data_IF_100584740600
#
_entry.id   IF_100584740600
#
_cell.length_a   1.000
_cell.length_b   1.000
_cell.length_c   1.000
_cell.angle_alpha   90.00
_cell.angle_beta   90.00
_cell.angle_gamma   90.00
#
_symmetry.space_group_name_H-M   'P 1'
#
loop_
_entity.id
_entity.type
_entity.pdbx_description
1 polymer ?
#
# COMPACT_ATOMS: atom_id res chain seq x y z
N UNK A 1 19.81 -17.08 0.20
CA UNK A 1 19.30 -17.92 0.03
C UNK A 1 17.62 -17.96 0.09
N UNK A 2 16.89 -17.60 -0.99
CA UNK A 2 15.63 -17.06 -1.07
C UNK A 2 14.58 -18.05 -0.47
N UNK A 3 14.43 -18.39 0.64
CA UNK A 3 13.73 -19.53 0.90
C UNK A 3 12.13 -19.34 1.05
N UNK A 4 10.66 -19.91 0.77
CA UNK A 4 9.78 -19.55 0.44
C UNK A 4 8.76 -19.26 1.17
N UNK A 5 9.34 -18.36 2.52
CA UNK A 5 8.27 -17.63 3.43
C UNK A 5 9.03 -16.13 2.49
N UNK A 6 9.75 -15.73 2.21
CA UNK A 6 10.72 -14.46 1.82
C UNK A 6 9.78 -13.99 0.32
N UNK A 7 8.99 -14.85 0.00
CA UNK A 7 8.14 -14.55 -1.62
C UNK A 7 7.08 -13.53 -1.04
N UNK A 8 6.57 -14.20 -0.39
CA UNK A 8 5.17 -13.12 0.39
C UNK A 8 5.53 -11.75 0.87
N UNK A 9 6.81 -12.02 1.76
CA UNK A 9 7.44 -10.92 2.31
C UNK A 9 7.88 -9.67 0.84
N UNK A 10 8.69 -10.17 0.18
CA UNK A 10 9.26 -9.25 -0.89
C UNK A 10 8.10 -9.09 -1.80
N UNK A 11 7.25 -9.68 -1.79
CA UNK A 11 5.49 -9.20 -2.92
C UNK A 11 5.42 -8.65 -1.72
N UNK A 12 4.39 -8.04 -0.40
CA UNK A 12 3.90 -7.02 0.00
C UNK A 12 4.50 -6.03 0.01
N UNK A 13 6.15 -6.11 -0.32
CA UNK A 13 7.00 -4.73 0.01
C UNK A 13 6.77 -4.37 -1.62
N UNK A 14 7.03 -5.18 -2.43
CA UNK A 14 7.05 -4.27 -3.98
C UNK A 14 5.82 -4.17 -4.24
N UNK A 15 4.40 -4.88 -3.66
CA UNK A 15 3.16 -4.00 -3.74
C UNK A 15 3.35 -3.08 -2.96
N UNK A 16 3.75 -2.21 -1.95
CA UNK A 16 3.83 -1.41 -1.15
C UNK A 16 4.56 -0.23 -1.98
N UNK A 17 5.78 -0.53 -2.50
CA UNK A 17 6.25 0.04 -3.57
C UNK A 17 5.77 0.77 -4.67
N UNK A 18 4.85 -0.61 -5.52
CA UNK A 18 4.07 0.29 -6.15
C UNK A 18 3.05 0.80 -6.16
N UNK A 19 1.83 1.08 -4.88
CA UNK A 19 1.25 1.76 -4.32
C UNK A 19 1.69 3.17 -3.78
N UNK A 20 2.49 3.44 -3.61
CA UNK A 20 3.49 4.37 -3.74
C UNK A 20 3.58 5.13 -4.70
N UNK A 21 4.45 4.49 -5.85
CA UNK A 21 4.34 5.27 -6.96
C UNK A 21 2.99 5.71 -8.06
N UNK A 22 2.07 4.73 -7.59
CA UNK A 22 0.35 5.09 -7.99
C UNK A 22 0.39 6.33 -7.25
N UNK A 23 0.59 6.35 -5.79
CA UNK A 23 -0.27 7.98 -4.86
C UNK A 23 0.61 8.96 -5.30
N UNK A 24 1.95 8.92 -6.57
CA UNK A 24 2.32 10.29 -7.03
C UNK A 24 2.58 10.22 -7.82
N UNK A 25 1.28 9.26 -8.82
CA UNK A 25 1.48 9.42 -10.43
C UNK A 25 0.29 10.89 -10.54
N UNK A 26 0.23 11.38 -11.43
CA UNK A 26 -0.83 12.46 -12.04
C UNK A 26 -1.77 11.58 -12.17
N UNK A 27 -2.36 10.21 -12.55
CA UNK A 27 -3.41 9.49 -11.87
C UNK A 27 -4.57 9.89 -10.62
N UNK A 28 -3.47 10.19 -9.65
CA UNK A 28 -4.16 10.36 -8.44
C UNK A 28 -3.95 11.98 -8.01
N UNK A 29 -3.41 12.72 -8.92
CA UNK A 29 -2.97 14.00 -8.71
C UNK A 29 -3.03 14.72 -10.08
N UNK A 30 -4.44 14.85 -11.09
CA UNK A 30 -4.87 15.53 -12.30
C UNK A 30 -4.06 16.88 -11.68
N UNK A 31 -3.28 17.63 -12.56
CA UNK A 31 -2.84 18.83 -12.80
C UNK A 31 -4.02 19.83 -13.53
N UNK A 32 -4.42 20.73 -12.89
CA UNK A 32 -5.35 22.15 -13.61
C UNK A 32 -6.59 21.62 -13.16
N UNK A 33 -7.34 20.49 -12.94
CA UNK A 33 -8.85 20.13 -13.17
C UNK A 33 -9.26 19.77 -12.39
N UNK A 34 -10.05 20.77 -11.78
CA UNK A 34 -11.00 20.03 -10.36
C UNK A 34 -12.15 19.86 -10.65
N UNK A 35 -12.65 19.63 -11.74
CA UNK A 35 -14.16 18.67 -11.89
C UNK A 35 -13.42 16.98 -12.45
N UNK A 36 -14.33 16.04 -12.27
CA UNK A 36 -15.88 16.16 -11.57
C UNK A 36 -15.74 16.68 -10.08
N UNK A 37 -16.34 17.44 -9.08
CA UNK A 37 -16.53 17.25 -7.51
C UNK A 37 -17.73 15.85 -7.05
N UNK A 38 -16.71 14.86 -7.10
CA UNK A 38 -18.12 14.22 -5.91
C UNK A 38 -18.57 14.80 -4.27
N UNK A 39 -19.83 14.66 -4.67
CA UNK A 39 -20.13 15.12 -3.63
C UNK A 39 -19.34 16.35 -3.02
N UNK A 40 -19.45 17.52 -3.74
CA UNK A 40 -18.62 18.57 -3.43
C UNK A 40 -17.16 18.61 -2.81
N UNK A 41 -16.54 17.39 -3.27
CA UNK A 41 -15.13 17.34 -2.79
C UNK A 41 -14.22 17.07 -3.87
N UNK A 42 -13.62 17.70 -3.80
CA UNK A 42 -12.14 16.91 -5.16
C UNK A 42 -12.25 15.40 -5.61
N UNK A 43 -11.84 15.24 -6.59
CA UNK A 43 -11.81 13.99 -7.20
C UNK A 43 -10.23 13.96 -6.37
N UNK A 44 -9.28 14.45 -6.49
CA UNK A 44 -7.90 14.29 -5.75
C UNK A 44 -7.91 14.43 -3.91
N UNK A 45 -9.03 14.48 -3.82
CA UNK A 45 -9.05 13.99 -2.14
C UNK A 45 -9.71 12.47 -1.77
N UNK A 46 -10.70 12.33 -3.00
CA UNK A 46 -10.96 11.01 -2.60
C UNK A 46 -10.16 10.06 -2.97
N UNK A 47 -9.73 10.15 -3.99
CA UNK A 47 -8.12 9.62 -4.40
C UNK A 47 -7.24 9.26 -3.39
N UNK A 48 -6.66 10.41 -2.92
CA UNK A 48 -6.23 10.40 -1.59
C UNK A 48 -6.90 9.39 -0.53
N UNK A 49 -7.79 9.63 -0.38
CA UNK A 49 -8.78 8.98 1.42
C UNK A 49 -8.49 7.25 0.71
N UNK A 50 -8.99 6.99 -0.70
CA UNK A 50 -8.62 5.54 -1.23
C UNK A 50 -7.03 5.14 -0.96
N UNK A 51 -6.34 6.33 -1.34
CA UNK A 51 -4.61 5.41 -1.17
C UNK A 51 -4.82 5.49 -0.04
N UNK A 52 -4.55 6.55 1.16
CA UNK A 52 -4.51 6.02 2.57
C UNK A 52 -5.43 5.08 3.14
N UNK A 53 -6.24 4.25 2.84
CA UNK A 53 -7.23 3.06 3.41
C UNK A 53 -6.36 1.79 2.60
N UNK A 54 -5.75 2.01 1.55
CA UNK A 54 -5.42 1.38 0.50
C UNK A 54 -3.71 1.12 1.72
N UNK A 55 -3.17 1.80 1.63
CA UNK A 55 -1.85 1.76 2.88
C UNK A 55 -2.11 1.20 4.11
N UNK A 56 -3.18 1.26 4.38
CA UNK A 56 -3.56 1.12 5.94
C UNK A 56 -3.86 -0.78 6.13
N UNK A 57 -4.39 -1.11 5.02
CA UNK A 57 -4.76 -2.34 4.54
C UNK A 57 -2.95 -3.21 4.41
N UNK A 58 -2.52 -3.03 3.41
CA UNK A 58 -1.40 -2.99 3.33
C UNK A 58 -0.05 -3.19 4.24
N UNK A 59 -0.47 -2.38 5.11
CA UNK A 59 0.06 -2.31 6.78
C UNK A 59 -0.48 -3.50 7.79
N UNK A 60 -1.66 -3.56 7.32
CA UNK A 60 -2.23 -5.02 8.03
C UNK A 60 -1.98 -6.04 7.56
N UNK A 61 -1.84 -5.78 5.84
CA UNK A 61 -1.21 -7.74 5.48
C UNK A 61 0.16 -7.37 6.19
N UNK A 62 1.28 -6.61 5.89
CA UNK A 62 2.72 -6.02 5.76
C UNK A 62 3.26 -7.08 7.54
N UNK A 63 2.43 -6.57 8.79
CA UNK A 63 2.45 -6.72 9.57
C UNK A 63 2.10 -8.54 9.93
N UNK A 64 1.19 -8.80 9.16
CA UNK A 64 0.66 -10.52 9.56
C UNK A 64 1.89 -11.22 8.33
N UNK A 65 2.10 -11.19 7.52
CA UNK A 65 3.31 -11.74 6.54
C UNK A 65 4.70 -11.16 7.03
N UNK A 66 5.15 -10.42 8.22
CA UNK A 66 6.24 -10.11 8.83
C UNK A 66 6.73 -11.29 9.24
N UNK A 67 7.60 -11.66 8.75
CA UNK A 67 8.61 -13.23 9.08
C UNK A 67 9.09 -13.16 10.21
N UNK A 68 9.32 -12.53 10.89
CA UNK A 68 10.17 -12.32 12.52
C UNK A 68 9.42 -13.04 13.56
N UNK A 69 8.05 -13.37 13.30
CA UNK A 69 7.09 -14.65 13.99
C UNK A 69 7.50 -16.09 14.08
N UNK A 70 8.52 -16.10 12.54
CA UNK A 70 8.55 -17.46 12.38
C UNK A 70 9.86 -17.98 13.47
N UNK A 71 11.06 -16.84 13.49
CA UNK A 71 12.26 -16.99 14.00
C UNK A 71 12.39 -17.32 15.43
N UNK A 72 11.35 -16.81 16.17
CA UNK A 72 11.36 -16.65 17.62
C UNK A 72 10.66 -17.96 18.21
N UNK A 73 9.91 -18.64 17.53
CA UNK A 73 9.28 -20.14 17.65
C UNK A 73 10.15 -21.46 17.79
N UNK A 74 11.29 -20.73 17.35
CA UNK A 74 11.87 -22.01 16.97
C UNK A 74 13.37 -22.06 17.79
N UNK A 75 13.09 -20.51 18.58
CA UNK A 75 14.21 -20.80 19.93
C UNK A 75 13.99 -21.10 21.41
N UNK A 76 12.58 -21.52 21.19
CA UNK A 76 12.13 -21.92 22.13
C UNK A 76 11.88 -23.67 22.62
#
# INVERSE_FOLDING_TARGET
MITRSNRKWIACCCAALVLVVITFTPLVIPYGIYKPMLWGIPYTLWTGVFCTIAFVILTLIATRVHPARENEAVKQ
#
